data_IF_126792301514
#
_entry.id   IF_126792301514
#
_cell.length_a   1.000
_cell.length_b   1.000
_cell.length_c   1.000
_cell.angle_alpha   90.00
_cell.angle_beta   90.00
_cell.angle_gamma   90.00
#
_symmetry.space_group_name_H-M   'P 1'
#
loop_
_entity.id
_entity.type
_entity.pdbx_description
1 polymer ?
#
# COMPACT_ATOMS: atom_id res chain seq x y z
N UNK A 1 39.25 12.09 -42.78
CA UNK A 1 38.32 10.81 -41.94
C UNK A 1 38.80 10.45 -40.64
N UNK A 2 37.33 11.34 -39.34
CA UNK A 2 37.53 10.43 -38.02
C UNK A 2 35.82 11.24 -37.83
N UNK A 3 34.94 10.53 -37.81
CA UNK A 3 33.78 10.43 -37.34
C UNK A 3 33.63 10.53 -35.49
N UNK A 4 33.72 11.61 -35.10
CA UNK A 4 33.29 11.57 -33.50
C UNK A 4 32.12 11.40 -33.05
N UNK A 5 31.37 10.21 -33.24
CA UNK A 5 30.03 10.01 -32.66
C UNK A 5 30.15 10.49 -31.38
N UNK A 6 29.17 11.75 -31.03
CA UNK A 6 29.09 11.95 -29.20
C UNK A 6 28.13 10.91 -29.10
N UNK A 7 28.25 10.21 -28.18
CA UNK A 7 27.57 9.39 -27.38
C UNK A 7 26.53 10.34 -26.59
N UNK A 8 25.33 10.43 -27.34
CA UNK A 8 24.27 11.05 -26.46
C UNK A 8 23.67 10.08 -25.41
N UNK A 9 23.71 9.75 -24.02
CA UNK A 9 23.41 9.51 -22.83
C UNK A 9 22.23 9.06 -23.10
N UNK A 10 21.45 8.21 -23.29
CA UNK A 10 20.27 8.55 -23.19
C UNK A 10 19.22 8.57 -22.03
N UNK A 11 18.58 10.34 -22.16
CA UNK A 11 17.72 10.74 -20.79
C UNK A 11 17.54 9.43 -20.03
N UNK A 12 17.06 8.91 -18.54
CA UNK A 12 16.82 8.42 -18.01
C UNK A 12 15.29 8.14 -17.73
N UNK A 13 14.66 7.02 -18.48
CA UNK A 13 13.47 6.95 -19.21
C UNK A 13 12.37 7.34 -17.95
N UNK A 14 11.73 7.69 -18.74
CA UNK A 14 10.23 8.35 -17.77
C UNK A 14 9.31 7.10 -17.40
N UNK A 15 10.29 5.99 -17.24
CA UNK A 15 9.38 4.46 -17.28
C UNK A 15 9.43 4.21 -15.41
N UNK A 16 10.69 4.86 -14.76
CA UNK A 16 10.59 4.06 -13.20
C UNK A 16 9.75 4.98 -12.74
N UNK A 17 9.11 6.29 -12.73
CA UNK A 17 7.98 6.41 -11.78
C UNK A 17 6.44 5.93 -12.37
N UNK A 18 6.58 5.29 -13.48
CA UNK A 18 5.38 4.88 -13.81
C UNK A 18 4.95 2.83 -13.43
N UNK A 19 6.25 2.57 -12.93
CA UNK A 19 5.92 1.05 -11.91
C UNK A 19 4.92 1.13 -10.67
N UNK A 20 4.37 2.44 -10.21
CA UNK A 20 3.66 2.09 -9.00
C UNK A 20 2.47 1.73 -9.61
N UNK A 21 2.42 1.04 -10.98
CA UNK A 21 0.91 0.37 -10.42
C UNK A 21 0.59 -0.10 -9.37
N UNK A 22 -0.64 0.24 -9.34
CA UNK A 22 -1.18 -0.38 -8.14
C UNK A 22 -1.80 -1.59 -8.35
N UNK A 23 -1.06 -2.88 -7.20
CA UNK A 23 -1.02 -3.97 -7.89
C UNK A 23 -2.24 -4.17 -6.68
N UNK A 24 -3.26 -4.58 -7.64
CA UNK A 24 -4.76 -4.76 -6.99
C UNK A 24 -4.90 -6.04 -7.09
N UNK A 25 -4.85 -7.05 -6.69
CA UNK A 25 -5.53 -8.38 -6.98
C UNK A 25 -6.95 -8.76 -6.83
N UNK A 26 -7.91 -9.23 -7.49
CA UNK A 26 -9.33 -9.42 -7.81
C UNK A 26 -9.49 -11.04 -7.27
N UNK A 27 -9.93 -11.02 -5.94
CA UNK A 27 -10.70 -12.34 -5.57
C UNK A 27 -11.87 -12.39 -5.46
N UNK A 28 -12.39 -13.06 -6.28
CA UNK A 28 -14.10 -13.46 -6.53
C UNK A 28 -14.54 -11.55 -6.76
N UNK A 29 -14.15 -11.47 -7.76
CA UNK A 29 -14.77 -9.90 -8.28
C UNK A 29 -14.67 -8.71 -6.88
N UNK A 30 -13.55 -8.93 -6.56
CA UNK A 30 -13.74 -7.91 -5.19
C UNK A 30 -12.30 -7.69 -5.28
N UNK A 31 -11.89 -6.18 -5.39
CA UNK A 31 -10.42 -5.57 -5.26
C UNK A 31 -9.94 -5.51 -4.11
N UNK A 32 -8.61 -6.80 -4.04
CA UNK A 32 -7.90 -6.77 -2.41
C UNK A 32 -6.63 -5.94 -2.63
N UNK A 33 -6.27 -5.75 -1.30
CA UNK A 33 -4.59 -5.55 -1.06
C UNK A 33 -3.97 -6.40 -0.19
N UNK A 34 -2.83 -6.90 0.14
CA UNK A 34 -2.23 -7.33 1.10
C UNK A 34 -1.94 -6.80 2.32
N UNK A 35 -1.71 -7.24 3.62
CA UNK A 35 -1.37 -6.57 4.80
C UNK A 35 -0.20 -5.41 4.32
N UNK A 36 0.61 -6.25 3.63
CA UNK A 36 1.89 -4.78 3.11
C UNK A 36 1.69 -3.91 2.31
N UNK A 37 0.85 -4.17 1.24
CA UNK A 37 0.17 -3.37 0.11
C UNK A 37 -0.60 -2.21 0.85
N UNK A 38 -1.43 -2.82 1.80
CA UNK A 38 -2.56 -1.96 2.67
C UNK A 38 -1.37 -0.78 3.45
N UNK A 39 -0.34 -1.74 4.02
CA UNK A 39 0.69 -0.47 4.99
C UNK A 39 1.01 0.56 4.03
N UNK A 40 1.55 0.53 2.78
CA UNK A 40 2.27 1.26 1.52
C UNK A 40 1.38 2.13 1.67
N UNK A 41 0.21 1.78 1.07
CA UNK A 41 -1.04 3.23 0.83
C UNK A 41 -1.20 3.95 2.20
N UNK A 42 -0.92 3.23 3.37
CA UNK A 42 -1.39 4.05 4.55
C UNK A 42 -0.08 4.97 4.85
N UNK A 43 1.27 5.17 3.91
CA UNK A 43 2.09 5.82 4.13
C UNK A 43 3.01 5.26 4.91
N UNK A 44 3.07 3.64 4.80
CA UNK A 44 4.18 3.01 5.23
C UNK A 44 4.38 2.86 6.69
N UNK A 45 3.14 2.87 7.41
CA UNK A 45 2.55 2.26 8.39
C UNK A 45 2.33 0.72 8.43
N UNK A 46 2.50 -0.01 9.09
CA UNK A 46 2.55 -1.69 9.46
C UNK A 46 1.80 -1.90 10.03
N UNK A 47 0.44 -2.03 9.37
CA UNK A 47 -0.48 -2.78 10.40
C UNK A 47 -0.61 -3.76 10.25
N UNK A 48 -0.98 -4.49 11.61
CA UNK A 48 -1.16 -5.66 11.64
C UNK A 48 -2.50 -6.90 11.33
N UNK A 49 -2.53 -7.34 10.77
CA UNK A 49 -3.98 -8.15 10.87
C UNK A 49 -4.99 -8.28 11.91
N UNK A 50 -4.01 -8.40 13.17
CA UNK A 50 -4.96 -8.39 14.54
C UNK A 50 -5.02 -6.88 14.82
N UNK A 51 -4.43 -6.24 14.62
CA UNK A 51 -5.03 -4.34 14.56
C UNK A 51 -6.50 -3.89 13.97
N UNK A 52 -6.36 -4.56 12.72
CA UNK A 52 -7.29 -4.72 11.69
C UNK A 52 -8.32 -5.47 12.13
N UNK A 53 -8.42 -6.30 12.70
CA UNK A 53 -9.32 -7.12 12.82
C UNK A 53 -10.06 -6.65 14.54
N UNK A 54 -9.38 -5.86 15.21
CA UNK A 54 -9.60 -5.69 16.46
C UNK A 54 -10.41 -4.03 16.06
N UNK A 55 -9.98 -3.44 14.93
CA UNK A 55 -10.95 -1.97 14.21
C UNK A 55 -12.66 -2.54 13.51
N UNK A 56 -12.63 -4.00 13.72
CA UNK A 56 -13.64 -4.70 12.88
C UNK A 56 -13.73 -4.68 11.37
N UNK A 57 -12.16 -5.06 10.85
CA UNK A 57 -12.18 -4.93 9.33
C UNK A 57 -11.40 -5.97 9.23
N UNK A 58 -12.64 -7.17 8.57
CA UNK A 58 -12.49 -8.35 8.17
C UNK A 58 -11.55 -8.23 6.95
N UNK A 59 -10.51 -9.63 6.81
CA UNK A 59 -10.07 -9.87 5.62
C UNK A 59 -10.95 -10.46 4.96
N UNK A 60 -11.15 -10.43 3.44
CA UNK A 60 -11.32 -11.15 2.23
C UNK A 60 -11.26 -12.43 2.15
N UNK A 61 -9.77 -12.88 2.21
CA UNK A 61 -9.34 -14.35 2.29
C UNK A 61 -8.41 -14.21 3.08
N UNK A 62 -7.52 -15.37 3.47
CA UNK A 62 -6.50 -15.69 4.39
C UNK A 62 -6.02 -16.83 3.54
N UNK A 63 -4.81 -16.76 3.27
CA UNK A 63 -4.21 -17.91 2.93
C UNK A 63 -2.76 -18.45 3.71
N UNK A 64 -1.54 -19.14 3.63
CA UNK A 64 -0.48 -19.57 3.69
C UNK A 64 0.39 -18.16 4.09
N UNK A 65 0.22 -17.54 3.03
CA UNK A 65 1.40 -16.59 2.20
C UNK A 65 1.28 -15.05 2.65
N UNK A 66 -0.30 -14.81 2.83
CA UNK A 66 -0.92 -13.61 3.11
C UNK A 66 -2.12 -13.62 3.31
N UNK A 67 -2.71 -12.39 3.93
CA UNK A 67 -4.09 -11.84 3.96
C UNK A 67 -4.44 -10.87 3.45
N UNK A 68 -5.57 -10.78 2.51
CA UNK A 68 -6.06 -10.17 1.76
C UNK A 68 -7.28 -9.31 2.51
N UNK A 69 -7.29 -8.50 2.41
CA UNK A 69 -8.39 -7.05 2.34
C UNK A 69 -8.82 -5.92 1.35
N UNK A 70 -10.30 -5.52 1.48
CA UNK A 70 -11.15 -5.41 0.46
C UNK A 70 -10.60 -4.11 0.30
N UNK A 71 -10.55 -3.45 -1.06
CA UNK A 71 -9.27 -2.00 -1.08
C UNK A 71 -10.46 -1.19 -0.88
N UNK A 72 -12.38 -1.69 -0.89
CA UNK A 72 -13.17 -0.84 -0.51
C UNK A 72 -13.36 -0.49 0.75
N UNK A 73 -12.61 -1.36 1.77
CA UNK A 73 -12.49 -1.18 3.42
C UNK A 73 -11.62 0.17 3.55
N UNK A 74 -10.58 0.69 2.42
CA UNK A 74 -9.50 1.85 2.93
C UNK A 74 -9.97 3.08 3.77
N UNK A 75 -10.81 3.83 3.18
CA UNK A 75 -11.54 4.59 4.23
C UNK A 75 -11.92 4.07 5.61
N UNK A 76 -12.46 2.98 5.64
CA UNK A 76 -12.48 2.37 7.52
C UNK A 76 -11.21 2.51 8.19
N UNK A 77 -10.07 1.96 7.21
CA UNK A 77 -8.98 1.39 7.39
C UNK A 77 -8.58 2.69 8.35
N UNK A 78 -8.07 3.78 7.15
CA UNK A 78 -7.58 4.96 7.44
C UNK A 78 -8.55 5.86 8.57
N UNK A 79 -9.43 5.78 8.43
CA UNK A 79 -10.25 6.47 9.83
C UNK A 79 -10.28 5.81 10.99
N UNK A 80 -10.28 4.37 11.00
CA UNK A 80 -9.61 3.49 12.12
C UNK A 80 -7.97 4.10 12.77
N UNK A 81 -7.09 3.59 12.15
CA UNK A 81 -5.96 3.94 12.05
C UNK A 81 -5.91 5.50 12.78
N UNK A 82 -6.39 6.66 12.18
CA UNK A 82 -6.50 8.23 12.47
C UNK A 82 -6.94 8.13 14.12
N UNK A 83 -7.96 7.42 14.18
CA UNK A 83 -8.69 7.62 15.23
C UNK A 83 -7.72 6.87 16.76
N UNK A 84 -7.07 5.82 16.37
CA UNK A 84 -6.43 4.87 16.94
C UNK A 84 -5.09 5.87 17.66
N UNK A 85 -4.24 6.54 16.25
CA UNK A 85 -3.14 7.32 16.42
C UNK A 85 -3.83 9.11 17.66
N UNK A 86 -4.82 9.28 17.45
CA UNK A 86 -5.17 10.49 18.11
C UNK A 86 -5.67 10.21 19.41
N UNK A 87 -6.11 8.73 19.82
CA UNK A 87 -6.40 8.06 21.03
C UNK A 87 -5.07 7.74 21.77
N UNK A 88 -3.73 7.69 21.10
CA UNK A 88 -2.27 7.41 21.93
C UNK A 88 -0.94 8.69 21.26
N UNK A 89 -1.70 9.53 21.12
CA UNK A 89 -0.97 11.01 21.13
C UNK A 89 -0.86 10.95 22.75
N UNK A 90 0.81 10.92 23.52
CA UNK A 90 0.50 11.65 24.34
C UNK A 90 0.19 12.86 24.51
N UNK A 91 -0.74 13.74 25.25
CA UNK A 91 -1.06 14.82 25.74
C UNK A 91 0.62 15.58 26.04
N UNK A 92 1.43 15.69 25.41
CA UNK A 92 2.69 17.18 25.53
C UNK A 92 2.02 18.50 26.12
N UNK A 93 1.27 18.46 27.24
CA UNK A 93 1.07 19.38 27.98
C UNK A 93 2.49 20.44 28.83
#
# INVERSE_FOLDING_TARGET
MAHAAQHQAPAAAPEERAMLREQVELHHGIKVLTTTQLGERLGGIRPTAAALVALGIQPVQRTRMAIYWALHDMPRIRQAIAAHVLQHQPDEA
#
